data_IF_754446564584
#
_entry.id   IF_754446564584
#
_cell.length_a   1.000
_cell.length_b   1.000
_cell.length_c   1.000
_cell.angle_alpha   90.00
_cell.angle_beta   90.00
_cell.angle_gamma   90.00
#
_symmetry.space_group_name_H-M   'P 1'
#
loop_
_entity.id
_entity.type
_entity.pdbx_description
1 polymer ?
#
# COMPACT_ATOMS: atom_id res chain seq x y z
N UNK A 1 -3.04 -9.00 -35.12
CA UNK A 1 -2.43 -9.06 -33.50
C UNK A 1 -3.28 -8.10 -32.54
N UNK A 2 -4.26 -8.98 -31.67
CA UNK A 2 -5.34 -7.82 -30.87
C UNK A 2 -3.99 -7.98 -29.55
N UNK A 3 -3.47 -7.09 -29.18
CA UNK A 3 -2.64 -7.40 -27.83
C UNK A 3 -3.55 -6.74 -26.23
N UNK A 4 -4.93 -7.66 -26.45
CA UNK A 4 -5.90 -7.63 -25.20
C UNK A 4 -4.78 -7.80 -24.00
N UNK A 5 -3.72 -7.04 -23.42
CA UNK A 5 -3.26 -7.10 -21.98
C UNK A 5 -4.28 -7.07 -21.41
N UNK A 6 -4.69 -7.55 -20.45
CA UNK A 6 -5.74 -7.62 -19.80
C UNK A 6 -4.77 -7.09 -18.13
N UNK A 7 -3.70 -6.63 -18.63
CA UNK A 7 -3.01 -5.84 -17.24
C UNK A 7 -3.41 -4.67 -16.64
N UNK A 8 -4.33 -4.78 -15.39
CA UNK A 8 -4.28 -3.68 -14.60
C UNK A 8 -2.99 -2.54 -14.44
N UNK A 9 -3.20 -1.80 -14.85
CA UNK A 9 -2.34 -0.70 -15.00
C UNK A 9 -2.51 0.85 -14.41
N UNK A 10 -1.33 1.06 -14.07
CA UNK A 10 -1.46 2.52 -12.55
C UNK A 10 -2.38 3.25 -12.87
N UNK A 11 -2.63 3.88 -14.52
CA UNK A 11 -4.30 4.15 -15.00
C UNK A 11 -5.10 4.00 -14.48
N UNK A 12 -5.14 2.21 -14.03
CA UNK A 12 -6.93 1.62 -13.99
C UNK A 12 -6.47 1.89 -12.63
N UNK A 13 -5.60 1.88 -11.63
CA UNK A 13 -5.49 1.95 -10.19
C UNK A 13 -5.95 3.46 -10.17
N UNK A 14 -5.55 4.51 -10.94
CA UNK A 14 -5.68 5.84 -10.81
C UNK A 14 -7.43 6.13 -11.36
N UNK A 15 -7.87 5.23 -11.81
CA UNK A 15 -9.18 5.85 -12.08
C UNK A 15 -10.62 5.25 -11.21
N UNK A 16 -9.48 4.28 -10.27
CA UNK A 16 -10.67 3.37 -9.59
C UNK A 16 -10.74 4.11 -7.96
N UNK A 17 -9.26 4.93 -7.78
CA UNK A 17 -9.07 6.03 -6.78
C UNK A 17 -9.86 7.07 -7.22
N UNK A 18 -9.99 7.79 -8.16
CA UNK A 18 -11.07 8.71 -8.41
C UNK A 18 -12.52 8.30 -8.14
N UNK A 19 -12.91 7.22 -8.28
CA UNK A 19 -14.29 6.90 -8.51
C UNK A 19 -14.28 6.79 -6.64
N UNK A 20 -13.81 6.69 -5.90
CA UNK A 20 -13.64 5.85 -4.69
C UNK A 20 -13.81 7.05 -3.55
N UNK A 21 -12.86 8.22 -4.73
CA UNK A 21 -12.91 9.46 -3.82
C UNK A 21 -14.61 10.02 -3.30
N UNK A 22 -15.63 9.74 -3.71
CA UNK A 22 -17.10 9.96 -3.52
C UNK A 22 -17.41 9.42 -2.52
N UNK A 23 -16.89 8.30 -2.41
CA UNK A 23 -17.63 7.14 -0.90
C UNK A 23 -16.52 7.96 0.05
N UNK A 24 -15.37 8.22 -0.12
CA UNK A 24 -14.36 9.01 0.85
C UNK A 24 -14.87 10.20 1.26
N UNK A 25 -15.88 11.10 0.73
CA UNK A 25 -16.43 12.43 0.98
C UNK A 25 -17.59 12.00 1.99
N UNK A 26 -18.68 10.82 1.32
CA UNK A 26 -19.56 10.58 2.14
C UNK A 26 -19.50 9.93 3.54
N UNK A 27 -17.97 9.41 3.83
CA UNK A 27 -18.65 8.59 4.44
C UNK A 27 -17.08 9.72 5.91
N UNK A 28 -16.39 11.00 5.46
CA UNK A 28 -15.70 11.63 6.04
C UNK A 28 -16.45 12.53 6.89
N UNK A 29 -18.31 12.80 6.34
CA UNK A 29 -19.52 13.57 6.92
C UNK A 29 -19.76 12.19 7.91
N UNK A 30 -19.69 10.93 8.05
CA UNK A 30 -20.46 10.20 8.66
C UNK A 30 -19.14 9.56 9.77
N UNK A 31 -18.45 9.00 9.60
CA UNK A 31 -16.79 8.71 10.12
C UNK A 31 -15.91 8.98 9.64
N UNK A 32 -15.21 9.82 10.18
CA UNK A 32 -13.40 10.32 9.92
C UNK A 32 -12.36 8.93 9.99
N UNK A 33 -12.85 7.84 10.93
CA UNK A 33 -12.18 6.85 11.09
C UNK A 33 -11.82 5.90 9.78
N UNK A 34 -13.56 5.66 9.38
CA UNK A 34 -13.82 4.81 8.31
C UNK A 34 -13.16 5.55 6.77
N UNK A 35 -13.69 6.91 6.94
CA UNK A 35 -12.66 7.78 5.23
C UNK A 35 -11.26 7.04 5.56
N UNK A 36 -10.89 7.36 7.04
CA UNK A 36 -9.23 7.29 6.57
C UNK A 36 -8.51 5.87 6.65
N UNK A 37 -9.51 4.06 7.24
CA UNK A 37 -8.77 3.40 6.65
C UNK A 37 -9.23 2.91 5.08
N UNK A 38 -10.28 3.49 4.48
CA UNK A 38 -10.58 3.57 3.45
C UNK A 38 -9.09 4.01 2.78
N UNK A 39 -9.02 5.28 2.73
CA UNK A 39 -8.04 6.07 2.11
C UNK A 39 -6.44 5.40 1.89
N UNK A 40 -6.20 4.66 3.52
CA UNK A 40 -4.79 4.04 3.48
C UNK A 40 -5.22 2.74 2.75
N UNK A 41 -6.53 1.77 2.66
CA UNK A 41 -6.71 0.59 1.66
C UNK A 41 -6.38 1.13 0.30
N UNK A 42 -6.93 2.55 -0.27
CA UNK A 42 -6.90 2.71 -1.60
C UNK A 42 -4.95 3.30 -0.95
N UNK A 43 -4.41 3.59 -0.57
CA UNK A 43 -2.65 3.89 -0.62
C UNK A 43 -2.47 2.22 -0.93
N UNK A 44 -1.94 1.69 -0.56
CA UNK A 44 -1.80 0.37 -0.23
C UNK A 44 -1.91 -0.06 -1.83
N UNK A 45 -3.69 0.07 -3.00
CA UNK A 45 -3.93 -0.21 -3.91
C UNK A 45 -3.49 0.41 -5.27
N UNK A 46 -2.74 1.34 -4.29
CA UNK A 46 -2.29 2.79 -5.51
C UNK A 46 -1.37 2.62 -6.64
N UNK A 47 -0.91 1.61 -6.36
CA UNK A 47 0.07 1.93 -7.41
C UNK A 47 -0.18 -0.19 -8.27
N UNK A 48 0.59 -0.10 -9.37
CA UNK A 48 0.30 -1.69 -9.80
C UNK A 48 1.42 -2.65 -9.64
N UNK A 49 1.22 -3.51 -9.63
CA UNK A 49 2.28 -5.11 -9.37
C UNK A 49 3.57 -4.46 -10.33
N UNK A 50 4.58 -4.37 -9.30
CA UNK A 50 5.82 -3.55 -9.77
C UNK A 50 6.20 -4.57 -10.53
N UNK A 51 5.91 -5.64 -10.76
CA UNK A 51 6.50 -7.32 -11.90
C UNK A 51 6.00 -6.81 -13.11
N UNK A 52 5.03 -6.02 -13.27
CA UNK A 52 3.96 -5.63 -14.42
C UNK A 52 4.60 -4.62 -15.11
N UNK A 53 5.38 -3.50 -14.37
CA UNK A 53 5.73 -1.96 -14.56
C UNK A 53 7.17 -1.69 -14.78
N UNK A 54 7.95 -1.11 -15.51
CA UNK A 54 8.67 -0.63 -15.15
C UNK A 54 10.17 -1.18 -16.16
N UNK A 55 10.55 -2.75 -15.24
CA UNK A 55 11.57 -3.38 -15.43
C UNK A 55 11.67 -3.46 -16.78
N UNK A 56 10.31 -3.81 -17.95
CA UNK A 56 10.29 -4.48 -19.13
C UNK A 56 10.53 -3.26 -19.98
N UNK A 57 10.87 -1.76 -19.88
CA UNK A 57 10.47 -1.32 -20.81
C UNK A 57 11.08 0.35 -20.64
N UNK A 58 11.81 0.15 -19.71
CA UNK A 58 12.58 1.23 -19.42
C UNK A 58 12.82 2.57 -19.45
N UNK A 59 11.53 2.90 -19.48
CA UNK A 59 11.12 4.05 -19.25
C UNK A 59 10.27 4.27 -17.38
N UNK A 60 10.41 5.39 -17.17
CA UNK A 60 9.76 5.89 -15.16
C UNK A 60 8.23 6.14 -15.82
N UNK A 61 7.69 5.22 -15.47
CA UNK A 61 5.98 5.45 -15.31
C UNK A 61 5.10 6.22 -14.04
N UNK A 62 5.32 7.72 -14.73
CA UNK A 62 5.35 8.84 -13.53
C UNK A 62 3.65 8.79 -13.60
N UNK A 63 2.82 7.93 -13.74
CA UNK A 63 1.39 7.85 -14.30
C UNK A 63 0.81 7.87 -12.74
N UNK A 64 1.97 7.21 -11.89
CA UNK A 64 1.40 7.05 -10.53
C UNK A 64 1.15 8.50 -9.51
N UNK A 65 2.19 9.25 -9.76
CA UNK A 65 2.35 10.62 -8.97
C UNK A 65 1.42 11.75 -9.07
N UNK A 66 0.16 11.43 -10.11
CA UNK A 66 -0.67 11.80 -9.55
C UNK A 66 -1.95 11.78 -8.83
N UNK A 67 -2.17 9.80 -8.54
CA UNK A 67 -2.72 9.20 -8.03
C UNK A 67 -1.99 9.43 -6.17
N UNK A 68 -1.17 9.25 -6.27
CA UNK A 68 -0.49 9.76 -5.00
C UNK A 68 -0.69 10.78 -4.31
N UNK A 69 -0.59 11.98 -5.20
CA UNK A 69 -0.67 13.27 -4.74
C UNK A 69 -2.44 13.45 -4.24
N UNK A 70 -2.93 13.22 -5.19
CA UNK A 70 -4.23 13.36 -4.31
C UNK A 70 -4.89 12.49 -3.21
N UNK A 71 -4.14 11.49 -3.05
CA UNK A 71 -4.18 10.08 -1.98
C UNK A 71 -3.70 11.11 -0.55
N UNK A 72 -2.23 11.31 -1.11
CA UNK A 72 -1.75 12.89 -0.25
C UNK A 72 -2.36 13.83 0.79
N UNK A 73 -3.00 14.59 -0.15
CA UNK A 73 -4.10 15.61 -0.11
C UNK A 73 -4.97 15.03 0.55
N UNK A 74 -5.75 14.19 0.61
CA UNK A 74 -7.16 13.80 0.97
C UNK A 74 -6.70 13.11 2.49
N UNK A 75 -5.45 12.43 2.16
CA UNK A 75 -5.14 11.59 4.01
C UNK A 75 -4.78 12.88 5.03
N UNK A 76 -4.11 14.40 4.84
CA UNK A 76 -3.94 15.19 5.29
C UNK A 76 -4.76 15.26 6.45
N UNK A 77 -5.86 15.86 5.94
CA UNK A 77 -6.36 16.63 6.93
C UNK A 77 -7.49 14.85 7.92
N UNK A 78 -7.56 14.48 7.36
CA UNK A 78 -8.18 13.10 8.57
C UNK A 78 -6.67 13.03 9.58
N UNK A 79 -5.17 12.86 8.97
CA UNK A 79 -4.79 13.10 10.15
C UNK A 79 -4.52 13.79 11.15
N UNK A 80 -4.45 15.22 10.69
CA UNK A 80 -4.26 16.42 11.37
C UNK A 80 -5.87 16.58 12.55
N UNK A 81 -7.14 15.91 12.23
CA UNK A 81 -8.23 15.94 12.78
C UNK A 81 -8.14 14.40 13.86
N UNK A 82 -7.22 13.77 13.70
CA UNK A 82 -6.94 12.95 15.31
C UNK A 82 -6.37 13.28 16.35
N UNK A 83 -7.07 13.27 17.71
CA UNK A 83 -6.77 14.05 18.48
C UNK A 83 -5.34 12.53 19.32
N UNK A 84 -4.29 13.46 20.01
CA UNK A 84 -3.50 12.62 19.73
C UNK A 84 -3.24 11.45 20.60
N UNK A 85 -2.12 10.59 20.20
CA UNK A 85 -2.65 9.13 20.41
C UNK A 85 -2.27 8.77 21.81
N UNK A 86 -3.42 8.20 22.45
CA UNK A 86 -3.40 7.30 23.74
C UNK A 86 -2.15 6.52 23.75
N UNK A 87 -1.62 6.06 24.73
CA UNK A 87 -0.27 5.38 25.40
C UNK A 87 -0.77 4.44 24.71
N UNK A 88 0.59 4.40 24.45
CA UNK A 88 1.68 2.62 23.54
C UNK A 88 0.66 1.92 24.17
N UNK A 89 0.04 0.83 23.66
CA UNK A 89 -0.30 -0.78 23.72
C UNK A 89 1.21 -1.33 23.13
N UNK A 90 1.69 -2.40 23.69
CA UNK A 90 2.93 -3.07 23.46
C UNK A 90 2.10 -4.35 23.03
N UNK A 91 2.45 -4.71 21.75
CA UNK A 91 2.32 -5.96 20.84
C UNK A 91 0.79 -5.43 19.68
N UNK A 92 1.33 -4.83 19.03
CA UNK A 92 0.79 -4.28 17.76
C UNK A 92 0.59 -5.91 17.16
N UNK A 93 -0.41 -6.45 16.25
CA UNK A 93 -0.92 -8.18 15.58
C UNK A 93 0.30 -7.98 14.39
N UNK A 94 1.20 -8.69 14.31
CA UNK A 94 2.56 -9.11 13.03
C UNK A 94 1.50 -9.02 11.62
N UNK A 95 1.94 -8.33 10.56
CA UNK A 95 1.99 -8.19 9.42
C UNK A 95 3.00 -9.49 8.59
N UNK A 96 2.44 -10.27 7.93
CA UNK A 96 3.58 -10.73 7.08
C UNK A 96 4.44 -9.71 6.33
N UNK A 97 5.84 -10.12 6.10
CA UNK A 97 6.49 -9.19 5.02
C UNK A 97 6.07 -9.24 3.57
N UNK A 98 6.96 -8.35 2.83
CA UNK A 98 6.50 -8.45 1.70
C UNK A 98 6.85 -10.15 1.10
N UNK A 99 6.01 -10.62 -0.16
CA UNK A 99 6.62 -11.94 -0.79
C UNK A 99 7.83 -11.73 -1.52
N UNK A 100 8.64 -12.69 -1.05
CA UNK A 100 9.72 -12.42 -1.97
C UNK A 100 9.65 -13.68 -2.79
N UNK A 101 10.86 -13.66 -3.74
CA UNK A 101 11.38 -15.59 -4.46
C UNK A 101 11.46 -16.12 -3.72
N UNK A 102 12.51 -16.21 -2.26
CA UNK A 102 12.58 -16.68 -1.39
C UNK A 102 11.67 -17.61 -0.70
N UNK A 103 10.16 -17.36 -0.78
CA UNK A 103 8.96 -17.32 0.14
C UNK A 103 8.18 -18.68 -1.27
N UNK A 104 8.92 -18.59 -2.59
CA UNK A 104 8.12 -19.33 -3.57
C UNK A 104 8.34 -21.06 -3.24
N UNK A 105 6.91 -21.57 -2.82
CA UNK A 105 7.01 -23.06 -2.56
C UNK A 105 6.89 -23.87 -3.98
N UNK A 106 7.77 -23.84 -5.06
CA UNK A 106 8.01 -24.53 -6.03
C UNK A 106 9.15 -25.66 -6.35
N UNK A 107 9.76 -26.02 -5.60
CA UNK A 107 10.43 -27.10 -5.94
C UNK A 107 12.17 -26.68 -5.77
N UNK A 108 12.89 -27.63 -5.86
CA UNK A 108 14.24 -27.30 -6.36
C UNK A 108 14.51 -26.88 -8.26
N UNK A 109 14.78 -25.70 -8.85
CA UNK A 109 14.22 -25.60 -10.08
C UNK A 109 15.86 -27.02 -11.11
N UNK A 110 15.33 -27.80 -11.58
CA UNK A 110 16.64 -28.95 -12.30
C UNK A 110 16.96 -27.92 -13.00
N UNK A 111 17.29 -27.01 -13.88
CA UNK A 111 17.93 -26.51 -14.79
C UNK A 111 18.26 -25.07 -13.54
N UNK A 112 18.60 -25.05 -12.47
CA UNK A 112 18.67 -23.40 -11.64
C UNK A 112 17.91 -22.01 -12.15
N UNK A 113 16.88 -22.51 -13.12
CA UNK A 113 15.50 -21.12 -13.36
C UNK A 113 14.73 -22.09 -13.50
N UNK A 114 13.29 -21.12 -13.15
CA UNK A 114 12.09 -21.46 -13.03
C UNK A 114 11.75 -21.55 -14.32
N UNK A 115 10.61 -22.94 -14.74
CA UNK A 115 9.97 -22.95 -16.17
C UNK A 115 8.70 -22.42 -15.46
N UNK A 116 8.26 -21.91 -17.38
CA UNK A 116 6.90 -21.53 -17.13
C UNK A 116 5.95 -21.69 -16.56
N UNK A 117 5.30 -22.98 -16.11
CA UNK A 117 4.09 -23.38 -15.09
C UNK A 117 5.11 -22.98 -13.46
N UNK A 118 6.19 -22.99 -13.46
CA UNK A 118 6.94 -22.53 -12.22
C UNK A 118 6.18 -21.34 -11.84
N UNK A 119 7.08 -20.22 -12.78
CA UNK A 119 6.71 -18.93 -12.76
C UNK A 119 5.31 -18.61 -12.78
N UNK A 120 4.29 -19.50 -13.25
CA UNK A 120 2.88 -19.59 -13.21
C UNK A 120 2.52 -19.42 -12.04
N UNK A 121 2.71 -20.19 -11.09
CA UNK A 121 2.68 -20.82 -10.03
C UNK A 121 3.07 -19.60 -8.51
N UNK A 122 4.46 -19.54 -8.91
CA UNK A 122 4.88 -18.49 -8.27
C UNK A 122 4.10 -16.99 -8.27
N UNK A 123 3.68 -16.34 -9.20
CA UNK A 123 2.71 -15.80 -9.39
C UNK A 123 1.64 -15.37 -8.60
N UNK A 124 0.94 -16.87 -8.55
CA UNK A 124 -0.31 -16.95 -7.67
C UNK A 124 -0.07 -16.86 -6.20
N UNK A 125 0.96 -17.85 -5.92
CA UNK A 125 1.66 -17.90 -4.30
C UNK A 125 1.41 -16.15 -4.21
N UNK A 126 2.52 -15.27 -4.71
CA UNK A 126 2.72 -13.82 -4.41
C UNK A 126 1.12 -13.15 -4.55
N UNK A 127 0.27 -13.49 -5.48
CA UNK A 127 -1.00 -12.72 -5.05
C UNK A 127 -1.65 -13.00 -4.10
N UNK A 128 -1.43 -14.52 -3.87
CA UNK A 128 -2.46 -14.78 -2.51
C UNK A 128 -2.01 -13.97 -1.44
N UNK A 129 -0.57 -14.00 -1.29
CA UNK A 129 0.03 -14.06 -0.26
C UNK A 129 0.16 -12.19 0.14
N UNK A 130 0.29 -11.56 -1.11
CA UNK A 130 0.43 -9.96 -1.48
C UNK A 130 -1.36 -9.97 -0.63
N UNK A 131 -2.40 -10.34 -1.24
CA UNK A 131 -3.76 -10.07 -0.40
C UNK A 131 -3.99 -10.82 1.02
N UNK A 132 -3.66 -11.48 1.45
CA UNK A 132 -3.74 -11.60 2.82
C UNK A 132 -3.12 -10.96 3.64
N UNK A 133 -1.26 -10.30 3.29
CA UNK A 133 -0.56 -9.32 4.29
C UNK A 133 -1.69 -7.96 3.92
N UNK A 134 -2.48 -7.67 2.73
CA UNK A 134 -3.26 -6.47 2.54
C UNK A 134 -4.54 -6.40 3.89
N UNK A 135 -5.08 -7.88 4.03
CA UNK A 135 -6.03 -7.86 4.76
C UNK A 135 -5.56 -8.10 6.26
N UNK A 136 -4.53 -8.70 6.28
CA UNK A 136 -3.75 -8.32 8.11
C UNK A 136 -2.82 -7.33 8.47
N UNK A 137 -2.92 -6.33 7.43
CA UNK A 137 -2.61 -4.87 7.63
C UNK A 137 -4.21 -4.19 7.98
N UNK A 138 -5.37 -4.47 7.17
CA UNK A 138 -6.61 -3.69 7.28
C UNK A 138 -7.12 -4.39 8.86
N UNK A 139 -7.11 -5.48 9.04
CA UNK A 139 -7.51 -6.44 10.38
C UNK A 139 -6.79 -5.58 11.46
N UNK A 140 -5.57 -5.48 11.61
CA UNK A 140 -4.47 -4.61 12.11
C UNK A 140 -4.97 -3.21 12.78
N UNK A 141 -5.54 -2.49 11.68
CA UNK A 141 -5.93 -1.29 12.25
C UNK A 141 -7.19 -1.12 12.46
N UNK A 142 -8.27 -2.43 12.41
CA UNK A 142 -9.28 -2.21 12.66
C UNK A 142 -9.18 -2.81 14.32
N UNK A 143 -8.67 -3.06 14.92
CA UNK A 143 -8.03 -3.90 16.56
C UNK A 143 -7.26 -3.05 16.87
N UNK A 144 -6.71 -2.04 16.33
CA UNK A 144 -5.71 -1.24 17.12
C UNK A 144 -6.06 0.24 17.16
N UNK A 145 -6.54 0.58 18.82
CA UNK A 145 -6.60 2.19 18.69
C UNK A 145 -5.72 3.25 18.34
N UNK A 146 -4.06 3.12 18.29
CA UNK A 146 -3.58 3.24 18.04
C UNK A 146 -3.21 3.93 15.91
N UNK A 147 -4.27 4.34 15.89
CA UNK A 147 -3.99 4.06 14.47
C UNK A 147 -3.18 5.13 13.55
N UNK A 148 -2.04 6.14 13.99
CA UNK A 148 -1.21 6.93 13.67
C UNK A 148 -0.42 6.27 13.26
N UNK A 149 0.67 5.04 14.08
CA UNK A 149 1.65 4.90 14.06
C UNK A 149 1.65 3.25 13.30
N UNK A 150 0.55 2.53 13.49
CA UNK A 150 0.18 1.52 12.39
C UNK A 150 -0.41 2.49 11.28
N UNK A 151 -0.30 3.15 10.77
CA UNK A 151 -0.19 4.00 9.47
C UNK A 151 0.70 4.52 9.06
N UNK A 152 1.41 4.99 9.99
CA UNK A 152 2.97 5.13 9.52
C UNK A 152 3.89 4.19 8.98
N UNK A 153 3.67 3.02 10.01
CA UNK A 153 4.71 2.04 9.51
C UNK A 153 4.21 1.32 8.15
N UNK A 154 2.70 1.22 8.09
CA UNK A 154 2.08 0.64 6.68
C UNK A 154 2.72 1.43 5.62
N UNK A 155 2.53 2.80 5.68
CA UNK A 155 2.73 3.75 4.40
C UNK A 155 4.57 3.97 4.25
N UNK A 156 5.11 3.84 5.39
CA UNK A 156 6.87 3.83 5.17
C UNK A 156 7.60 2.59 4.43
N UNK A 157 6.50 1.48 4.54
CA UNK A 157 6.85 0.51 4.19
C UNK A 157 6.69 0.37 2.95
N UNK A 158 5.42 0.80 2.53
CA UNK A 158 4.99 0.65 0.81
C UNK A 158 6.03 1.92 0.16
N UNK A 159 6.16 3.09 0.43
CA UNK A 159 7.00 4.45 0.40
C UNK A 159 8.35 3.46 -0.07
N UNK A 160 8.83 2.62 0.80
CA UNK A 160 10.81 1.47 0.96
C UNK A 160 10.50 1.02 0.00
N UNK A 161 9.65 -0.06 -0.35
CA UNK A 161 9.40 -0.98 -1.80
C UNK A 161 9.00 -0.34 -2.71
N UNK A 162 7.85 0.71 -3.28
CA UNK A 162 8.05 1.32 -4.03
C UNK A 162 9.46 2.11 -4.57
N UNK A 163 10.55 2.85 -3.77
CA UNK A 163 11.61 3.31 -3.91
C UNK A 163 12.48 2.22 -4.52
N UNK A 164 12.40 0.95 -3.90
CA UNK A 164 13.42 0.52 -4.62
C UNK A 164 13.04 -0.48 -5.75
N UNK A 165 12.09 0.44 -6.50
CA UNK A 165 11.58 0.08 -7.63
C UNK A 165 12.10 1.15 -8.22
N UNK A 166 12.24 2.31 -8.47
CA UNK A 166 12.53 3.56 -8.68
C UNK A 166 11.32 4.37 -8.73
N UNK A 167 10.04 3.87 -8.19
CA UNK A 167 8.83 5.01 -7.79
C UNK A 167 8.94 5.61 -6.64
N UNK A 168 8.54 6.43 -7.32
CA UNK A 168 9.52 8.22 -5.98
C UNK A 168 8.18 8.69 -6.18
N UNK A 169 7.66 9.70 -4.77
CA UNK A 169 6.51 11.11 -4.49
C UNK A 169 5.55 10.02 -3.77
N UNK A 170 5.58 8.49 -3.16
CA UNK A 170 4.54 8.11 -2.04
C UNK A 170 4.29 8.82 -0.87
N UNK A 171 3.08 9.87 -1.00
CA UNK A 171 2.36 10.15 0.10
C UNK A 171 3.30 11.06 1.03
N UNK A 172 4.34 11.68 0.42
CA UNK A 172 5.42 12.49 1.26
C UNK A 172 4.87 13.54 2.71
N UNK A 173 3.76 14.18 2.27
CA UNK A 173 3.40 15.04 3.16
C UNK A 173 2.34 14.27 4.50
N UNK A 174 2.19 13.15 4.03
CA UNK A 174 0.95 12.14 5.14
C UNK A 174 1.98 11.37 6.05
N UNK A 175 3.06 11.10 5.55
CA UNK A 175 4.05 10.29 6.37
C UNK A 175 4.96 10.99 6.93
N UNK A 176 5.17 12.31 6.11
CA UNK A 176 6.01 13.25 7.90
C UNK A 176 5.38 14.12 8.39
N UNK A 177 3.44 13.93 8.48
CA UNK A 177 2.65 14.49 9.43
C UNK A 177 2.55 13.43 10.68
N UNK A 178 2.30 11.95 9.90
CA UNK A 178 2.31 11.00 10.99
C UNK A 178 3.17 10.85 11.84
N UNK A 179 4.81 10.98 10.65
CA UNK A 179 5.86 10.89 11.84
C UNK A 179 6.36 12.56 12.83
N UNK A 180 5.52 13.55 12.54
CA UNK A 180 5.65 14.17 14.06
C UNK A 180 4.83 14.32 14.69
N UNK A 181 3.40 13.53 14.56
CA UNK A 181 2.68 12.93 15.84
C UNK A 181 2.98 11.76 16.35
N UNK A 182 3.99 10.79 16.07
CA UNK A 182 4.54 10.00 16.73
C UNK A 182 5.27 10.56 17.32
N UNK A 183 6.47 11.46 16.97
CA UNK A 183 7.14 11.96 17.84
C UNK A 183 6.43 12.67 19.35
N UNK A 184 6.05 13.59 18.81
CA UNK A 184 4.39 14.14 19.97
C UNK A 184 4.07 13.64 20.94
N UNK A 185 3.88 12.40 20.53
CA UNK A 185 3.16 11.27 21.56
C UNK A 185 4.46 10.41 22.18
N UNK A 186 5.48 10.62 22.05
CA UNK A 186 6.67 9.82 22.78
C UNK A 186 7.18 10.91 23.75
N UNK A 187 7.00 11.98 23.78
CA UNK A 187 7.10 13.37 24.68
C UNK A 187 7.02 14.01 25.29
N UNK A 188 5.65 13.05 25.72
CA UNK A 188 4.23 13.05 26.84
C UNK A 188 4.73 12.20 27.88
#
# INVERSE_FOLDING_TARGET
MSGNSTAITSSSYASSVQKHMAAVNTLLAADGTLAFNLLLSMADASHTDLDATCKMCGTADDSSIPTFKLLDEALLPLIQMRERPACQKPGLSEVPMRWTLKDADVGVFKTGRPNKQQWSQMYRQKLAWEKNRRQARRERREKTEYLVRVALIDLVEERDYLSAYGVKGYLPKSIAKLGELVKEARAV
#
